data_IF_595996734615
#
_entry.id   IF_595996734615
#
_cell.length_a   1.000
_cell.length_b   1.000
_cell.length_c   1.000
_cell.angle_alpha   90.00
_cell.angle_beta   90.00
_cell.angle_gamma   90.00
#
_symmetry.space_group_name_H-M   'P 1'
#
loop_
_entity.id
_entity.type
_entity.pdbx_description
1 polymer ?
#
# COMPACT_ATOMS: atom_id res chain seq x y z
N UNK A 1 7.67 -10.44 -3.04
CA UNK A 1 7.58 -8.94 -2.17
C UNK A 1 8.87 -8.09 -2.61
N UNK A 2 9.92 -8.53 -2.30
CA UNK A 2 11.43 -8.02 -2.87
C UNK A 2 11.37 -7.38 -4.03
N UNK A 3 11.52 -8.27 -4.86
CA UNK A 3 11.64 -8.37 -6.36
C UNK A 3 10.84 -6.73 -6.98
N UNK A 4 9.99 -6.05 -6.75
CA UNK A 4 8.84 -5.02 -6.73
C UNK A 4 9.87 -3.86 -5.76
N UNK A 5 10.12 -3.95 -5.27
CA UNK A 5 10.65 -2.84 -4.22
C UNK A 5 12.50 -2.68 -4.96
N UNK A 6 13.25 -3.74 -5.35
CA UNK A 6 14.53 -3.53 -6.04
C UNK A 6 14.59 -2.12 -6.92
N UNK A 7 15.48 -1.46 -6.09
CA UNK A 7 15.84 -0.10 -6.72
C UNK A 7 14.75 1.14 -6.86
N UNK A 8 13.70 0.90 -5.88
CA UNK A 8 12.40 2.16 -5.39
C UNK A 8 13.20 2.89 -4.47
N UNK A 9 13.66 4.03 -5.38
CA UNK A 9 14.34 5.60 -4.66
C UNK A 9 13.12 6.26 -4.63
N UNK A 10 12.64 6.42 -3.59
CA UNK A 10 11.88 7.39 -2.67
C UNK A 10 10.49 6.96 -3.89
N UNK A 11 10.37 5.96 -3.88
CA UNK A 11 8.60 4.81 -5.13
C UNK A 11 7.82 5.71 -3.92
N UNK A 12 6.47 6.52 -4.47
CA UNK A 12 5.52 6.49 -4.08
C UNK A 12 4.65 5.24 -4.03
N UNK A 13 3.78 4.86 -2.82
CA UNK A 13 2.72 3.89 -2.56
C UNK A 13 1.99 3.29 -3.67
N UNK A 14 1.26 4.15 -4.38
CA UNK A 14 0.37 4.53 -5.43
C UNK A 14 1.14 3.77 -6.50
N UNK A 15 2.10 4.20 -6.87
CA UNK A 15 2.81 3.84 -7.93
C UNK A 15 3.36 2.35 -7.91
N UNK A 16 4.02 1.65 -6.68
CA UNK A 16 4.43 1.02 -6.16
C UNK A 16 3.38 -0.43 -6.43
N UNK A 17 1.73 -0.02 -5.87
CA UNK A 17 0.77 -1.05 -6.00
C UNK A 17 0.32 -1.11 -7.71
N UNK A 18 0.44 -0.01 -8.60
CA UNK A 18 0.20 -0.12 -10.14
C UNK A 18 1.52 -1.24 -10.77
N UNK A 19 2.89 -0.64 -10.01
CA UNK A 19 3.78 -1.75 -10.65
C UNK A 19 3.83 -3.28 -10.27
N UNK A 20 2.78 -4.15 -9.28
CA UNK A 20 2.23 -5.01 -9.67
C UNK A 20 2.26 -5.66 -10.48
N UNK A 21 2.13 -6.68 -10.71
CA UNK A 21 1.94 -7.46 -12.47
C UNK A 21 1.49 -8.73 -12.33
N UNK A 22 0.83 -8.76 -11.39
CA UNK A 22 -0.63 -9.65 -11.04
C UNK A 22 -1.70 -9.23 -10.71
N UNK A 23 -2.97 -9.07 -11.49
CA UNK A 23 -4.12 -8.34 -11.61
C UNK A 23 -4.79 -8.38 -9.88
N UNK A 24 -4.32 -9.89 -10.15
CA UNK A 24 -5.39 -10.52 -8.85
C UNK A 24 -4.48 -9.74 -7.54
N UNK A 25 -3.00 -9.78 -7.60
CA UNK A 25 -2.60 -8.99 -6.09
C UNK A 25 -2.78 -8.09 -6.12
N UNK A 26 -2.77 -7.22 -7.35
CA UNK A 26 -2.95 -5.73 -6.87
C UNK A 26 -4.36 -5.12 -6.16
N UNK A 27 -5.24 -5.82 -7.14
CA UNK A 27 -6.74 -5.45 -6.55
C UNK A 27 -6.99 -6.57 -4.99
N UNK A 28 -5.91 -7.38 -4.69
CA UNK A 28 -6.70 -7.68 -3.26
C UNK A 28 -5.12 -6.95 -2.28
N UNK A 29 -4.66 -6.34 -2.99
CA UNK A 29 -3.66 -5.14 -1.87
C UNK A 29 -4.83 -4.14 -1.58
N UNK A 30 -5.05 -3.75 -2.69
CA UNK A 30 -6.36 -2.35 -2.90
C UNK A 30 -7.25 -2.67 -2.08
N UNK A 31 -8.19 -3.94 -1.61
CA UNK A 31 -8.70 -3.90 -1.00
C UNK A 31 -8.68 -4.49 0.63
N UNK A 32 -7.27 -4.71 0.63
CA UNK A 32 -7.11 -4.86 1.90
C UNK A 32 -7.36 -3.78 2.46
N UNK A 33 -6.65 -2.24 1.95
CA UNK A 33 -6.33 -0.87 2.40
C UNK A 33 -7.82 -0.43 2.58
N UNK A 34 -8.51 -0.42 1.59
CA UNK A 34 -10.04 0.21 1.39
C UNK A 34 -10.87 -0.33 2.64
N UNK A 35 -10.48 -2.07 3.13
CA UNK A 35 -10.99 -2.62 4.49
C UNK A 35 -10.43 -1.98 5.63
N UNK A 36 -9.13 -1.13 5.72
CA UNK A 36 -8.39 -1.02 6.93
C UNK A 36 -8.91 0.40 7.09
N UNK A 37 -9.39 1.22 6.26
CA UNK A 37 -10.07 2.21 6.29
C UNK A 37 -11.73 2.03 7.18
N UNK A 38 -12.26 1.26 6.64
CA UNK A 38 -13.47 1.07 6.41
C UNK A 38 -13.71 0.37 8.06
N UNK A 39 -12.94 -0.46 8.66
CA UNK A 39 -13.02 -1.04 9.12
C UNK A 39 -12.48 0.21 10.91
N UNK A 40 -11.26 0.52 10.51
CA UNK A 40 -11.18 2.20 11.57
C UNK A 40 -12.38 2.73 11.97
N UNK A 41 -12.80 3.05 10.97
CA UNK A 41 -14.15 4.05 11.28
C UNK A 41 -14.97 2.94 11.91
N UNK A 42 -15.45 1.70 11.20
CA UNK A 42 -16.53 1.03 12.15
C UNK A 42 -15.86 0.65 14.04
N UNK A 43 -14.73 0.63 14.00
CA UNK A 43 -14.04 0.35 15.22
C UNK A 43 -13.78 2.05 16.00
N UNK A 44 -14.02 2.89 16.19
CA UNK A 44 -13.61 4.13 16.64
C UNK A 44 -12.23 4.45 16.40
N UNK A 45 -11.69 3.93 15.77
CA UNK A 45 -10.21 3.84 15.53
C UNK A 45 -9.87 4.42 14.04
N UNK A 46 -10.14 5.57 13.57
CA UNK A 46 -9.95 6.06 12.20
C UNK A 46 -8.48 6.07 12.07
N UNK A 47 -8.05 4.90 11.21
CA UNK A 47 -6.67 4.68 10.46
C UNK A 47 -6.74 5.28 9.02
N UNK A 48 -5.54 6.13 8.81
CA UNK A 48 -5.55 6.97 7.56
C UNK A 48 -4.90 5.34 6.28
N UNK A 49 -5.39 5.87 5.59
CA UNK A 49 -5.42 4.99 4.13
C UNK A 49 -3.83 4.52 4.13
N UNK A 50 -2.80 5.26 4.24
CA UNK A 50 -1.15 4.94 4.13
C UNK A 50 -0.60 5.88 5.35
N UNK A 51 -0.17 5.32 6.28
CA UNK A 51 0.48 6.30 7.22
C UNK A 51 1.44 6.99 6.58
N UNK A 52 2.01 8.25 7.16
CA UNK A 52 3.20 9.13 6.63
C UNK A 52 4.39 8.44 6.14
N UNK A 53 5.05 7.86 7.04
CA UNK A 53 6.26 6.50 7.01
C UNK A 53 5.85 5.60 5.69
N UNK A 54 5.19 5.35 5.39
CA UNK A 54 4.21 4.32 4.59
C UNK A 54 4.30 4.79 3.13
N UNK A 55 4.13 6.53 2.83
CA UNK A 55 3.74 6.93 1.47
C UNK A 55 4.94 6.34 0.49
N UNK A 56 6.28 6.48 0.86
CA UNK A 56 7.17 6.71 -0.03
C UNK A 56 8.35 5.16 0.33
N UNK A 57 8.86 4.52 -0.74
CA UNK A 57 9.71 3.30 -0.15
C UNK A 57 10.90 3.70 -0.51
N UNK A 58 11.88 3.69 0.18
CA UNK A 58 13.18 3.20 -0.39
C UNK A 58 13.88 1.84 0.00
N UNK A 59 14.30 1.70 -0.99
CA UNK A 59 14.84 0.13 -1.61
C UNK A 59 16.72 0.09 -0.25
N UNK A 60 16.68 -0.37 0.76
CA UNK A 60 17.19 -0.45 2.08
C UNK A 60 18.81 -1.69 1.60
#
# INVERSE_FOLDING_TARGET
>A
MRQWLKGADHLSFDVWVESIPFDETRQYVQNVLSYSVIYGQKLNSPQPLVDWHERYFDDQ
#
